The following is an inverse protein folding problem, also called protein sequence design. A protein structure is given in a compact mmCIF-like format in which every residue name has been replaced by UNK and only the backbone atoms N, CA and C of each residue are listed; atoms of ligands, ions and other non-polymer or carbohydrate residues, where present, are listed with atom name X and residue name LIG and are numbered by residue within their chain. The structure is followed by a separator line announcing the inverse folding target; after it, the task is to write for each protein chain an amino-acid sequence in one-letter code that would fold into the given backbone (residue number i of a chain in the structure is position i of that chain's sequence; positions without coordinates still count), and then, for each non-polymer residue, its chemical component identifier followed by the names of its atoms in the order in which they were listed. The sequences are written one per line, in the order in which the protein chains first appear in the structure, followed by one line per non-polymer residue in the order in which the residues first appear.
data_IF_395529197442
#
_entry.id   IF_395529197442
#
_cell.length_a   1.000
_cell.length_b   1.000
_cell.length_c   1.000
_cell.angle_alpha   90.00
_cell.angle_beta   90.00
_cell.angle_gamma   90.00
#
_symmetry.space_group_name_H-M   'P 1'
#
loop_
_entity.id
_entity.type
_entity.pdbx_description
1 polymer ?
#
# COMPACT_ATOMS: atom_id res chain seq x y z
N UNK A 1 -7.63 1.36 -24.56
CA UNK A 1 -7.95 1.22 -23.10
C UNK A 1 -8.79 0.26 -22.78
N UNK A 2 -9.88 -0.48 -23.56
CA UNK A 2 -10.52 -1.60 -23.17
C UNK A 2 -9.84 -2.98 -22.96
N UNK A 3 -8.74 -3.02 -24.37
CA UNK A 3 -7.83 -4.14 -24.18
C UNK A 3 -7.35 -4.17 -23.28
N UNK A 4 -6.43 -3.45 -22.96
CA UNK A 4 -5.50 -3.51 -21.78
C UNK A 4 -6.66 -4.03 -20.41
N UNK A 5 -8.19 -3.75 -20.46
CA UNK A 5 -8.93 -4.34 -19.80
C UNK A 5 -8.98 -5.57 -19.10
N UNK A 6 -9.11 -5.99 -20.44
CA UNK A 6 -9.63 -7.34 -20.84
C UNK A 6 -8.47 -8.13 -20.44
N UNK A 7 -7.11 -7.55 -20.31
CA UNK A 7 -6.03 -8.35 -19.83
C UNK A 7 -6.01 -8.42 -18.54
N UNK A 8 -6.58 -7.76 -17.86
CA UNK A 8 -6.50 -7.60 -16.25
C UNK A 8 -7.61 -8.34 -15.73
N UNK A 9 -8.73 -7.75 -16.48
CA UNK A 9 -10.32 -8.82 -16.20
C UNK A 9 -10.92 -9.17 -17.49
N UNK A 10 -10.49 -11.01 -17.63
CA UNK A 10 -10.95 -11.40 -18.84
C UNK A 10 -11.94 -11.85 -18.41
N UNK A 11 -13.24 -11.97 -17.77
CA UNK A 11 -14.47 -12.43 -16.69
C UNK A 11 -14.65 -11.21 -16.93
N UNK A 12 -14.49 -10.23 -17.52
CA UNK A 12 -15.14 -8.96 -18.01
C UNK A 12 -15.95 -9.29 -19.78
N UNK A 13 -15.27 -9.97 -20.42
CA UNK A 13 -15.97 -10.19 -21.79
C UNK A 13 -16.75 -11.18 -21.55
N UNK A 14 -18.69 -11.29 -21.74
CA UNK A 14 -19.14 -12.20 -21.01
C UNK A 14 -19.67 -12.87 -22.38
N UNK A 15 -19.54 -12.26 -23.69
CA UNK A 15 -19.88 -13.28 -24.90
C UNK A 15 -18.90 -13.80 -25.12
N UNK A 16 -17.77 -13.87 -24.74
CA UNK A 16 -16.17 -14.50 -25.26
C UNK A 16 -15.78 -14.13 -26.55
N UNK A 17 -16.05 -12.88 -26.93
CA UNK A 17 -15.42 -12.52 -28.35
C UNK A 17 -14.04 -11.84 -28.71
N UNK A 18 -13.80 -11.65 -27.36
CA UNK A 18 -12.19 -11.37 -27.26
C UNK A 18 -11.98 -9.88 -27.26
N UNK A 19 -12.91 -8.89 -27.12
CA UNK A 19 -13.38 -7.42 -27.03
C UNK A 19 -14.31 -6.90 -26.35
N UNK A 20 -13.77 -6.27 -25.46
CA UNK A 20 -14.24 -5.49 -24.31
C UNK A 20 -15.11 -4.19 -24.81
N UNK A 21 -16.47 -4.81 -24.76
CA UNK A 21 -17.58 -3.25 -25.20
C UNK A 21 -17.79 -2.56 -23.89
N UNK A 22 -17.95 -1.22 -24.27
CA UNK A 22 -18.22 -0.13 -22.87
C UNK A 22 -19.39 -0.49 -22.45
N UNK A 23 -20.37 -1.18 -23.08
CA UNK A 23 -21.28 -1.82 -21.93
C UNK A 23 -20.87 -2.96 -20.93
N UNK A 24 -20.73 -4.42 -21.59
CA UNK A 24 -19.82 -5.15 -20.56
C UNK A 24 -18.78 -4.82 -19.48
N UNK A 25 -18.35 -3.47 -19.91
CA UNK A 25 -17.85 -3.06 -18.88
C UNK A 25 -18.04 -2.39 -17.52
N UNK A 26 -19.12 -1.67 -18.33
CA UNK A 26 -20.21 -0.88 -17.12
C UNK A 26 -20.60 -2.00 -16.24
N UNK A 27 -20.90 -3.14 -16.75
CA UNK A 27 -21.79 -4.32 -16.51
C UNK A 27 -20.83 -5.08 -15.11
N UNK A 28 -19.82 -5.12 -15.72
CA UNK A 28 -18.35 -5.78 -15.32
C UNK A 28 -18.30 -4.72 -13.35
N UNK A 29 -18.34 -3.58 -13.76
CA UNK A 29 -17.88 -2.51 -12.73
C UNK A 29 -19.07 -2.45 -11.90
N UNK A 30 -20.73 -2.51 -12.35
CA UNK A 30 -21.79 -2.27 -11.77
C UNK A 30 -21.74 -3.68 -10.95
N UNK A 31 -21.58 -5.50 -11.22
CA UNK A 31 -21.40 -6.45 -10.98
C UNK A 31 -20.22 -6.25 -9.74
N UNK A 32 -19.30 -6.07 -9.64
CA UNK A 32 -18.24 -5.28 -8.77
C UNK A 32 -18.35 -4.77 -7.46
N UNK A 33 -19.61 -3.38 -8.28
CA UNK A 33 -20.65 -2.94 -6.66
C UNK A 33 -21.52 -3.20 -6.01
N UNK A 34 -22.34 -4.67 -6.85
CA UNK A 34 -23.48 -5.31 -6.08
C UNK A 34 -22.65 -6.29 -5.19
N UNK A 35 -21.67 -6.84 -5.59
CA UNK A 35 -21.07 -7.98 -5.16
C UNK A 35 -20.19 -7.32 -3.57
N UNK A 36 -20.65 -6.27 -3.03
CA UNK A 36 -19.41 -5.68 -2.07
C UNK A 36 -20.58 -5.56 -0.82
N UNK A 37 -21.87 -6.05 -1.12
CA UNK A 37 -22.75 -6.23 0.15
C UNK A 37 -22.41 -7.50 0.69
N UNK A 38 -21.94 -7.06 1.74
CA UNK A 38 -21.54 -8.21 3.07
C UNK A 38 -19.93 -8.94 2.99
N UNK A 39 -19.76 -9.01 1.35
CA UNK A 39 -18.36 -9.62 1.46
C UNK A 39 -16.96 -8.53 1.60
N UNK A 40 -16.27 -9.11 2.75
CA UNK A 40 -14.72 -8.57 3.10
C UNK A 40 -14.18 -8.07 2.12
N UNK A 41 -12.97 -7.55 2.40
CA UNK A 41 -11.72 -7.19 1.10
C UNK A 41 -11.08 -8.63 1.24
N UNK A 42 -10.84 -9.27 0.10
CA UNK A 42 -10.03 -10.55 -0.01
C UNK A 42 -8.97 -10.41 0.88
N UNK A 43 -8.91 -11.52 1.13
CA UNK A 43 -7.92 -12.24 2.79
C UNK A 43 -6.72 -12.85 1.75
N UNK A 44 -7.30 -13.79 0.68
CA UNK A 44 -6.12 -14.40 -0.24
C UNK A 44 -5.66 -13.45 -1.15
N UNK A 45 -4.80 -13.90 -1.53
CA UNK A 45 -3.98 -13.66 -3.36
C UNK A 45 -2.80 -14.09 -3.51
N UNK A 46 -2.35 -13.65 -5.09
CA UNK A 46 -1.80 -14.67 -5.62
C UNK A 46 -0.42 -13.28 -5.14
N UNK A 47 0.91 -13.84 -5.04
CA UNK A 47 1.92 -13.61 -4.80
C UNK A 47 3.29 -14.10 -6.14
N UNK A 48 3.97 -13.17 -6.59
CA UNK A 48 4.47 -13.35 -7.63
C UNK A 48 5.47 -14.28 -7.04
N UNK A 49 6.12 -15.62 -7.82
CA UNK A 49 6.95 -16.35 -7.58
C UNK A 49 7.83 -15.90 -6.97
N UNK A 50 8.14 -14.31 -8.01
CA UNK A 50 9.48 -13.69 -7.69
C UNK A 50 10.06 -13.01 -5.79
N UNK A 51 9.02 -13.32 -5.41
CA UNK A 51 9.05 -13.38 -4.34
C UNK A 51 10.12 -14.12 -3.09
N UNK A 52 9.97 -15.56 -3.29
CA UNK A 52 10.88 -16.44 -3.37
C UNK A 52 12.45 -16.79 -4.02
N UNK A 53 12.51 -15.53 -4.97
CA UNK A 53 14.08 -15.90 -5.46
C UNK A 53 15.29 -14.37 -4.16
N UNK A 54 15.99 -15.12 -4.07
CA UNK A 54 17.04 -14.02 -3.60
C UNK A 54 17.21 -12.97 -3.92
N UNK A 55 17.17 -12.38 -5.57
CA UNK A 55 16.84 -11.27 -6.10
C UNK A 55 15.74 -11.18 -6.43
N UNK A 56 15.05 -9.97 -6.39
CA UNK A 56 14.22 -9.22 -7.51
C UNK A 56 14.85 -8.64 -8.43
N UNK A 57 13.99 -8.54 -10.01
CA UNK A 57 14.43 -8.07 -11.02
C UNK A 57 15.46 -7.12 -11.26
N UNK A 58 16.43 -7.05 -11.74
CA UNK A 58 17.80 -5.96 -11.80
C UNK A 58 17.32 -4.72 -11.91
N UNK A 59 16.44 -4.33 -12.65
CA UNK A 59 15.12 -2.90 -13.36
C UNK A 59 14.77 -2.59 -12.05
N UNK A 60 14.31 -3.57 -10.88
CA UNK A 60 14.13 -2.91 -9.88
C UNK A 60 14.62 -1.46 -9.18
N UNK A 61 14.20 -0.34 -8.82
CA UNK A 61 14.10 0.51 -8.37
C UNK A 61 14.75 0.98 -6.61
N UNK A 62 14.62 0.10 -6.38
CA UNK A 62 15.62 -0.54 -5.08
C UNK A 62 16.92 -0.78 -5.23
N UNK A 63 17.45 -1.02 -6.26
CA UNK A 63 18.98 -0.86 -6.52
C UNK A 63 19.49 -0.22 -6.83
N UNK A 64 18.74 1.24 -7.16
CA UNK A 64 19.05 2.08 -8.05
C UNK A 64 19.70 3.29 -6.97
N UNK A 65 21.00 3.98 -7.30
CA UNK A 65 20.77 5.60 -6.78
C UNK A 65 20.19 6.62 -6.70
N UNK A 66 20.03 7.12 -5.33
CA UNK A 66 19.36 7.99 -5.30
C UNK A 66 19.05 9.26 -6.28
N UNK A 67 19.97 9.63 -7.24
CA UNK A 67 19.75 10.55 -8.27
C UNK A 67 19.26 9.87 -9.28
N UNK A 68 18.78 8.56 -9.74
CA UNK A 68 18.14 7.75 -10.34
C UNK A 68 16.76 7.55 -9.95
N UNK A 69 16.34 7.35 -8.78
CA UNK A 69 15.44 7.19 -8.41
C UNK A 69 14.84 8.43 -8.22
N UNK A 70 14.99 9.84 -7.73
CA UNK A 70 14.74 11.21 -8.32
C UNK A 70 14.51 11.21 -9.60
N UNK A 71 15.04 10.67 -10.62
CA UNK A 71 14.98 11.37 -11.49
C UNK A 71 13.63 10.30 -12.71
N UNK A 72 13.04 9.33 -12.34
CA UNK A 72 11.96 8.22 -11.99
C UNK A 72 11.06 8.88 -11.61
N UNK A 73 11.01 9.65 -10.35
CA UNK A 73 9.95 10.31 -9.41
C UNK A 73 9.34 11.43 -10.38
N UNK A 74 10.48 11.98 -10.55
CA UNK A 74 10.24 13.66 -11.28
C UNK A 74 9.61 13.16 -12.75
N UNK A 75 9.84 12.07 -13.47
CA UNK A 75 9.25 11.81 -14.63
C UNK A 75 7.66 11.29 -14.49
N UNK A 76 7.30 10.34 -13.66
CA UNK A 76 6.12 9.71 -12.76
C UNK A 76 5.33 10.54 -12.64
N UNK A 77 5.95 11.49 -11.82
CA UNK A 77 4.46 12.35 -10.41
C UNK A 77 5.34 14.46 -11.40
N UNK A 78 5.27 14.23 -12.95
CA UNK A 78 5.36 15.86 -13.08
C UNK A 78 4.31 16.92 -12.69
N UNK A 79 3.48 16.64 -11.85
CA UNK A 79 2.60 17.55 -11.23
C UNK A 79 2.67 17.30 -9.47
N UNK A 80 3.49 16.96 -9.04
CA UNK A 80 3.49 16.80 -8.04
C UNK A 80 4.11 18.38 -7.36
N UNK A 81 4.08 19.36 -7.24
CA UNK A 81 4.33 20.76 -6.62
C UNK A 81 5.15 20.64 -5.25
N UNK A 82 5.15 19.33 -4.54
CA UNK A 82 6.37 19.16 -3.54
C UNK A 82 6.88 17.77 -3.51
N UNK A 83 7.75 17.55 -4.25
CA UNK A 83 9.03 16.73 -4.49
C UNK A 83 9.46 16.47 -2.59
N UNK A 84 8.89 16.30 -2.11
CA UNK A 84 9.92 16.23 -0.57
C UNK A 84 10.79 15.17 -0.84
N UNK A 85 12.17 15.42 -1.76
CA UNK A 85 13.59 14.68 -0.86
C UNK A 85 14.02 14.91 -0.07
N UNK A 86 14.38 16.42 0.78
CA UNK A 86 14.74 16.73 1.85
C UNK A 86 13.59 17.13 3.00
N UNK A 87 12.91 16.95 4.02
CA UNK A 87 12.46 17.41 4.51
C UNK A 87 13.93 17.72 5.81
N UNK A 88 13.51 19.29 6.34
CA UNK A 88 13.95 19.93 7.53
C UNK A 88 13.84 18.46 8.62
N UNK A 89 14.82 18.71 9.75
CA UNK A 89 14.48 18.23 10.96
C UNK A 89 13.28 19.29 11.68
N UNK A 90 12.75 18.44 11.90
CA UNK A 90 11.28 19.40 12.99
C UNK A 90 11.98 19.22 14.38
N UNK A 91 11.40 20.34 14.87
CA UNK A 91 11.67 20.47 16.33
C UNK A 91 10.84 19.34 17.25
N UNK A 92 9.42 19.17 16.83
CA UNK A 92 8.41 18.59 17.86
C UNK A 92 7.56 17.22 17.13
N UNK A 93 8.24 16.60 15.87
CA UNK A 93 7.62 15.83 14.76
C UNK A 93 8.55 14.28 14.55
N UNK A 94 8.40 13.30 14.07
CA UNK A 94 8.90 12.66 13.21
C UNK A 94 8.60 12.94 11.52
N UNK A 95 9.60 12.68 10.42
CA UNK A 95 9.45 12.86 9.55
C UNK A 95 9.21 11.04 9.36
N UNK A 96 7.78 11.18 8.25
CA UNK A 96 6.79 9.87 8.63
C UNK A 96 6.88 9.41 7.06
N UNK A 97 7.12 8.47 6.69
CA UNK A 97 6.54 7.77 5.09
C UNK A 97 5.92 6.76 5.91
N UNK A 98 4.85 6.34 5.01
CA UNK A 98 3.88 4.94 5.16
C UNK A 98 3.11 4.74 3.95
N UNK A 99 2.90 3.22 4.09
CA UNK A 99 1.65 2.54 2.85
C UNK A 99 0.35 2.58 3.91
N UNK A 100 -0.15 2.04 3.22
CA UNK A 100 -1.95 1.64 4.14
C UNK A 100 -2.85 1.77 3.07
N UNK A 101 -3.87 0.69 3.43
CA UNK A 101 -5.10 0.36 3.28
C UNK A 101 -6.37 1.59 3.19
N UNK A 102 -7.74 1.52 3.03
CA UNK A 102 -8.83 1.89 3.57
C UNK A 102 -8.87 1.98 4.96
N UNK A 103 -8.13 1.65 5.59
CA UNK A 103 -7.87 1.68 7.07
C UNK A 103 -7.35 2.54 7.56
N UNK A 104 -6.09 2.70 7.35
CA UNK A 104 -4.70 3.12 7.46
C UNK A 104 -4.89 5.56 6.75
N UNK A 105 -6.00 5.11 5.64
CA UNK A 105 -5.81 6.26 5.11
C UNK A 105 -6.51 7.75 5.77
N UNK A 106 -7.97 7.36 6.64
CA UNK A 106 -8.60 8.06 7.57
C UNK A 106 -7.44 8.73 8.61
N UNK A 107 -6.64 7.89 9.05
CA UNK A 107 -5.51 8.23 10.09
C UNK A 107 -4.29 9.05 9.55
N UNK A 108 -3.95 8.89 8.42
CA UNK A 108 -2.74 9.73 7.52
C UNK A 108 -3.70 10.82 7.24
N UNK A 109 -4.98 11.03 7.22
CA UNK A 109 -5.98 12.82 6.80
C UNK A 109 -5.95 13.21 7.91
N UNK A 110 -6.44 12.68 9.26
CA UNK A 110 -6.32 13.00 10.29
C UNK A 110 -4.85 13.86 11.27
N UNK A 111 -4.68 13.12 10.82
CA UNK A 111 -2.77 12.99 12.04
C UNK A 111 -2.45 14.33 11.88
N UNK A 112 -2.07 15.19 10.57
CA UNK A 112 -1.30 16.19 10.36
C UNK A 112 -2.32 17.40 10.54
N UNK A 113 -4.15 17.45 10.88
CA UNK A 113 -5.27 18.31 11.38
C UNK A 113 -4.59 18.33 12.79
N UNK A 114 -4.66 16.93 13.28
CA UNK A 114 -3.99 16.90 14.79
C UNK A 114 -2.95 17.69 15.41
N UNK A 115 -2.09 17.28 14.71
CA UNK A 115 -0.47 18.03 14.60
C UNK A 115 -0.65 19.63 14.65
N UNK A 116 -1.24 20.23 13.68
CA UNK A 116 -1.58 21.73 13.53
C UNK A 116 -2.52 22.20 14.74
N UNK A 117 -3.70 21.25 15.22
CA UNK A 117 -3.85 21.41 16.56
C UNK A 117 -3.11 21.81 17.11
N UNK A 118 -1.75 20.88 17.58
CA UNK A 118 -0.75 21.09 18.99
C UNK A 118 0.23 21.96 18.57
N UNK A 119 0.35 23.19 17.59
CA UNK A 119 0.71 23.96 17.22
C UNK A 119 2.04 23.27 16.46
N UNK A 120 2.34 22.51 15.37
CA UNK A 120 3.34 22.35 14.74
C UNK A 120 2.63 21.55 13.59
N UNK A 121 3.73 21.12 12.10
CA UNK A 121 3.77 20.73 11.03
C UNK A 121 4.01 19.13 11.52
N UNK A 122 3.36 18.23 10.80
CA UNK A 122 3.69 17.00 10.84
C UNK A 122 4.17 16.28 9.45
N UNK A 123 5.46 16.21 9.23
CA UNK A 123 6.16 15.82 7.73
C UNK A 123 5.46 14.41 7.85
N UNK A 124 4.82 14.21 6.66
CA UNK A 124 4.10 12.96 6.11
C UNK A 124 3.84 12.70 4.75
N UNK A 125 4.45 11.61 4.24
CA UNK A 125 4.45 11.12 3.20
C UNK A 125 4.00 9.48 2.66
N UNK A 126 2.84 9.71 2.23
CA UNK A 126 1.70 8.32 2.25
C UNK A 126 1.70 8.20 0.35
N UNK A 127 1.88 6.70 0.70
CA UNK A 127 1.62 6.15 -0.67
C UNK A 127 0.80 4.82 -0.39
N UNK A 128 -0.84 5.20 -0.57
CA UNK A 128 -2.15 4.46 0.01
C UNK A 128 -2.82 3.86 -0.65
N UNK A 129 -3.70 2.68 -0.88
CA UNK A 129 -4.86 2.04 -1.86
C UNK A 129 -5.65 1.81 -1.16
N UNK A 130 -6.68 1.40 -1.85
CA UNK A 130 -7.91 0.78 -1.55
C UNK A 130 -7.65 -0.93 -0.89
N UNK A 131 -8.29 -1.58 0.04
CA UNK A 131 -7.86 -2.93 0.36
C UNK A 131 -6.43 -3.34 0.25
N UNK A 132 -6.60 -4.46 -0.79
CA UNK A 132 -5.38 -4.64 -1.01
C UNK A 132 -4.42 -4.35 -1.69
N UNK A 133 -4.19 -3.08 -2.68
CA UNK A 133 -4.00 -2.16 -3.17
C UNK A 133 -2.69 -1.10 -2.48
N UNK A 134 -3.37 -1.53 -0.61
CA UNK A 134 -2.77 -0.22 0.25
C UNK A 134 -1.78 -1.47 0.75
N UNK A 135 -1.29 -2.72 0.50
CA UNK A 135 -0.70 -3.61 1.65
C UNK A 135 0.31 -3.62 1.52
N UNK A 136 1.25 -3.63 2.02
CA UNK A 136 2.94 -3.55 2.47
C UNK A 136 3.62 -4.38 0.55
N UNK A 137 3.14 -5.44 0.77
CA UNK A 137 3.98 -6.17 -0.61
C UNK A 137 3.53 -5.66 -1.67
N UNK A 138 1.92 -5.11 -1.59
CA UNK A 138 1.58 -4.44 -3.14
C UNK A 138 2.43 -2.42 -3.49
N UNK A 139 2.55 -1.90 -2.52
CA UNK A 139 3.41 -0.94 -2.52
C UNK A 139 4.78 -1.37 -2.88
N UNK A 140 5.54 -2.29 -2.26
CA UNK A 140 7.08 -2.37 -2.92
C UNK A 140 6.99 -2.82 -4.06
N UNK A 141 5.99 -3.83 -4.38
CA UNK A 141 5.91 -4.04 -5.97
C UNK A 141 6.08 -3.07 -7.15
N UNK A 142 4.96 -2.19 -6.74
CA UNK A 142 4.72 -1.08 -7.29
C UNK A 142 5.80 0.21 -7.50
N UNK A 143 6.03 0.47 -6.12
CA UNK A 143 7.63 1.44 -5.72
C UNK A 143 8.78 1.04 -6.92
N UNK A 144 8.68 -0.11 -7.04
CA UNK A 144 9.93 -0.76 -7.75
C UNK A 144 9.55 -1.18 -9.24
N UNK A 145 8.16 -1.17 -9.51
CA UNK A 145 7.85 -1.29 -11.23
C UNK A 145 8.20 -2.76 -11.90
N UNK A 146 7.84 -3.52 -10.32
CA UNK A 146 8.13 -5.33 -10.69
C UNK A 146 7.25 -6.05 -10.58
N UNK A 147 6.94 -7.11 -11.07
CA UNK A 147 6.13 -8.23 -11.75
C UNK A 147 4.81 -7.62 -12.08
N UNK A 148 3.76 -7.37 -11.47
CA UNK A 148 2.50 -6.87 -12.82
C UNK A 148 2.67 -4.96 -13.03
N UNK A 149 3.79 -4.74 -12.17
CA UNK A 149 4.10 -3.21 -12.28
C UNK A 149 5.59 -3.34 -13.24
N UNK A 150 6.22 -3.97 -13.94
CA UNK A 150 6.97 -4.77 -14.46
C UNK A 150 7.51 -2.74 -15.93
N UNK A 151 8.55 -2.67 -15.43
CA UNK A 151 8.71 -1.41 -16.30
C UNK A 151 7.76 -0.50 -15.97
N UNK A 152 7.45 -0.23 -15.24
CA UNK A 152 6.07 0.84 -14.67
C UNK A 152 6.07 1.56 -13.18
N UNK A 153 7.14 1.93 -12.83
CA UNK A 153 7.23 2.25 -11.00
C UNK A 153 6.81 3.68 -10.81
N UNK A 154 6.52 3.35 -9.51
CA UNK A 154 5.61 4.51 -8.91
C UNK A 154 6.49 4.85 -7.33
N UNK A 155 7.78 5.07 -7.84
CA UNK A 155 8.74 5.27 -6.20
C UNK A 155 8.67 6.24 -5.12
N UNK A 156 7.07 6.40 -5.10
CA UNK A 156 6.83 7.36 -4.04
C UNK A 156 7.70 7.78 -3.16
N UNK A 157 7.37 6.51 -2.13
CA UNK A 157 8.40 6.32 -1.27
C UNK A 157 9.93 6.13 -1.08
N UNK A 158 10.26 5.24 -1.89
CA UNK A 158 11.89 4.99 -2.31
C UNK A 158 12.67 6.29 -2.67
N UNK A 159 12.03 6.82 -3.55
CA UNK A 159 12.45 8.54 -4.13
C UNK A 159 12.43 9.27 -2.34
N UNK A 160 11.48 9.39 -1.31
CA UNK A 160 11.62 9.53 -0.36
C UNK A 160 12.92 9.46 0.24
N UNK A 161 12.32 8.04 1.09
CA UNK A 161 13.60 7.62 2.01
C UNK A 161 15.20 7.59 1.21
N UNK A 162 15.29 7.81 -0.34
CA UNK A 162 16.87 7.50 -0.73
C UNK A 162 17.52 8.89 -0.08
N UNK A 163 16.64 9.87 0.50
CA UNK A 163 18.08 11.21 0.73
C UNK A 163 18.25 11.63 1.92
N UNK A 164 17.99 10.15 2.99
CA UNK A 164 18.66 10.33 4.14
C UNK A 164 17.55 11.35 5.08
N UNK A 165 16.34 11.60 5.27
CA UNK A 165 15.81 12.54 5.69
C UNK A 165 14.65 11.68 6.75
N UNK A 166 14.70 10.95 6.57
CA UNK A 166 13.27 10.41 7.39
C UNK A 166 13.31 9.46 8.55
N UNK A 167 12.86 9.96 9.35
CA UNK A 167 12.71 8.95 11.49
C UNK A 167 11.73 8.10 11.19
N UNK A 168 10.52 7.80 10.62
CA UNK A 168 9.76 6.63 10.77
C UNK A 168 9.11 5.72 9.58
N UNK A 169 8.74 4.54 9.17
CA UNK A 169 8.18 4.57 8.50
C UNK A 169 7.14 3.50 9.38
N UNK A 170 5.78 3.90 8.58
CA UNK A 170 4.43 3.25 9.14
C UNK A 170 3.93 2.54 8.03
N UNK A 171 3.35 0.91 8.93
CA UNK A 171 2.09 0.51 7.81
C UNK A 171 1.02 -0.25 8.65
N UNK A 172 0.00 -0.35 7.86
CA UNK A 172 -1.05 -1.17 8.04
C UNK A 172 -1.29 -2.54 7.39
N UNK A 173 -1.29 -3.53 8.32
CA UNK A 173 -1.15 -4.67 7.95
C UNK A 173 -2.19 -5.40 6.74
N UNK A 174 -1.93 -6.00 6.31
CA UNK A 174 -3.35 -6.48 5.48
C UNK A 174 -2.90 -8.05 5.56
N UNK A 175 -3.86 -8.62 5.06
CA UNK A 175 -4.25 -10.04 6.07
C UNK A 175 -3.21 -11.04 5.06
N UNK A 176 -2.56 -12.34 5.36
CA UNK A 176 -1.63 -13.20 4.70
C UNK A 176 0.00 -12.38 4.25
N UNK A 177 -0.24 -11.08 4.85
CA UNK A 177 1.33 -10.62 5.00
C UNK A 177 2.31 -11.76 5.70
N UNK A 178 3.18 -11.42 5.04
CA UNK A 178 4.77 -12.28 5.27
C UNK A 178 5.84 -11.52 6.05
N UNK A 179 6.67 -11.65 6.40
CA UNK A 179 7.42 -10.63 6.97
C UNK A 179 8.87 -10.20 6.05
N UNK A 180 9.21 -10.86 4.86
CA UNK A 180 9.56 -10.72 4.05
C UNK A 180 9.05 -9.67 3.16
N UNK A 181 7.68 -9.22 2.91
CA UNK A 181 6.69 -8.02 2.80
C UNK A 181 7.47 -6.92 3.49
N UNK A 182 7.80 -7.21 4.58
CA UNK A 182 8.35 -5.74 5.12
C UNK A 182 9.83 -5.61 5.62
N UNK A 183 10.70 -6.33 5.39
CA UNK A 183 11.99 -6.87 5.43
C UNK A 183 12.57 -5.84 4.86
N UNK A 184 12.10 -6.32 3.06
CA UNK A 184 12.51 -5.26 2.17
C UNK A 184 12.35 -3.58 2.25
N UNK A 185 11.47 -3.12 2.84
CA UNK A 185 11.22 -1.94 3.10
C UNK A 185 12.54 -0.90 4.53
N UNK A 186 12.47 -2.32 5.67
CA UNK A 186 13.87 -1.92 6.38
C UNK A 186 14.53 -1.98 6.22
N UNK A 187 15.45 -2.84 5.19
CA UNK A 187 16.11 -2.72 4.28
C UNK A 187 16.58 -1.71 3.61
N UNK A 188 15.59 -1.09 2.57
CA UNK A 188 16.07 -0.19 2.28
C UNK A 188 15.84 1.33 3.00
N UNK A 189 15.15 1.18 3.81
CA UNK A 189 15.02 2.12 5.10
C UNK A 189 16.17 2.31 6.03
N UNK A 190 16.67 1.61 6.31
CA UNK A 190 18.14 2.14 6.94
C UNK A 190 19.01 2.10 6.30
N UNK A 191 19.03 1.74 5.10
CA UNK A 191 20.10 1.79 3.63
C UNK A 191 20.84 3.35 3.55
N UNK A 192 19.36 3.83 3.93
CA UNK A 192 19.53 5.51 3.40
C UNK A 192 19.21 6.28 4.89
N UNK A 193 18.60 5.80 5.77
CA UNK A 193 18.32 6.21 7.04
C UNK A 193 18.44 5.63 7.98
N UNK A 194 19.78 5.42 8.82
CA UNK A 194 20.20 4.35 9.77
C UNK A 194 19.24 4.62 10.98
N UNK A 195 18.97 5.52 10.97
CA UNK A 195 18.29 5.35 12.52
C UNK A 195 16.53 5.24 12.42
N UNK A 196 15.74 5.15 11.22
CA UNK A 196 14.31 4.86 11.30
C UNK A 196 13.97 3.97 12.16
N UNK A 197 12.99 4.49 12.33
CA UNK A 197 11.86 3.43 13.24
C UNK A 197 10.92 2.69 12.13
N UNK A 198 10.60 1.56 12.87
CA UNK A 198 9.54 0.71 11.83
C UNK A 198 7.92 0.37 12.82
N UNK A 199 7.03 0.86 12.33
CA UNK A 199 5.73 0.74 13.16
C UNK A 199 4.79 0.05 12.42
N UNK A 200 4.44 -0.92 12.88
CA UNK A 200 3.07 -1.52 12.12
C UNK A 200 1.83 -1.35 13.37
N UNK A 201 1.29 -0.62 12.45
CA UNK A 201 -0.48 -0.52 13.00
C UNK A 201 -1.27 -2.11 13.44
N UNK A 202 -1.48 -1.63 14.64
CA UNK A 202 -2.21 -2.76 14.82
C UNK A 202 -3.99 -2.73 14.04
N UNK A 203 -4.17 -4.01 13.68
CA UNK A 203 -5.61 -3.72 13.18
C UNK A 203 -6.48 -3.99 14.48
N UNK A 204 -8.10 -3.50 13.79
CA UNK A 204 -9.27 -3.31 15.12
C UNK A 204 -9.22 -4.94 15.13
N UNK A 205 -9.76 -5.60 15.80
CA UNK A 205 -11.08 -7.48 15.75
C UNK A 205 -12.05 -6.64 15.19
N UNK A 206 -11.96 -7.42 14.40
CA UNK A 206 -13.21 -7.76 13.29
C UNK A 206 -13.64 -9.12 13.23
N UNK A 207 -14.69 -9.16 13.40
CA UNK A 207 -16.35 -10.47 13.49
C UNK A 207 -15.79 -11.00 12.51
N UNK A 208 -15.30 -10.82 11.28
CA UNK A 208 -14.71 -11.61 10.07
C UNK A 208 -13.68 -12.83 10.64
N UNK A 209 -12.94 -12.37 11.40
CA UNK A 209 -12.58 -13.38 12.02
C UNK A 209 -12.42 -14.54 13.05
N UNK A 210 -13.54 -13.97 13.65
CA UNK A 210 -14.07 -15.42 14.26
C UNK A 210 -14.72 -16.54 12.99
N UNK A 211 -14.66 -17.78 13.42
CA UNK A 211 -15.28 -19.01 12.64
C UNK A 211 -15.84 -19.82 13.55
N UNK A 212 -16.89 -19.99 13.79
CA UNK A 212 -18.21 -19.20 12.77
C UNK A 212 -18.86 -17.58 13.60
N UNK A 213 -18.99 -16.96 12.62
CA UNK A 213 -19.24 -15.59 13.22
C UNK A 213 -20.42 -15.34 13.85
N UNK A 214 -20.52 -14.85 15.01
CA UNK A 214 -21.25 -14.72 16.14
C UNK A 214 -22.60 -14.35 15.94
N UNK A 215 -23.56 -14.88 16.28
CA UNK A 215 -25.26 -14.93 15.61
C UNK A 215 -26.02 -13.47 17.02
N UNK A 216 -25.07 -13.64 17.63
CA UNK A 216 -25.81 -12.24 18.85
C UNK A 216 -24.92 -11.49 19.43
N UNK A 217 -25.08 -10.43 20.13
CA UNK A 217 -24.34 -9.52 20.90
C UNK A 217 -23.99 -10.39 22.09
N UNK A 218 -25.02 -11.59 22.84
CA UNK A 218 -24.70 -12.12 23.62
C UNK A 218 -23.39 -12.88 23.41
N UNK A 219 -23.08 -13.83 22.06
CA UNK A 219 -21.82 -14.17 21.87
C UNK A 219 -20.39 -13.69 21.86
N UNK A 220 -20.74 -12.09 21.91
CA UNK A 220 -19.54 -11.14 22.29
C UNK A 220 -18.52 -11.03 24.09
N UNK A 221 -18.30 -11.94 24.18
CA UNK A 221 -18.08 -12.35 25.63
C UNK A 221 -16.56 -12.09 25.49
N UNK A 222 -15.99 -11.74 26.58
CA UNK A 222 -14.74 -11.51 26.94
C UNK A 222 -12.92 -12.75 26.35
N UNK A 223 -14.09 -14.07 26.13
CA UNK A 223 -13.47 -15.33 26.11
C UNK A 223 -13.69 -15.01 24.65
N UNK A 224 -14.61 -14.66 23.40
CA UNK A 224 -14.72 -14.25 22.62
C UNK A 224 -13.72 -13.39 21.69
N UNK A 225 -13.45 -12.24 22.64
CA UNK A 225 -12.83 -11.04 22.04
C UNK A 225 -11.22 -11.53 21.93
N UNK A 226 -10.63 -12.60 22.85
CA UNK A 226 -9.10 -13.38 23.22
C UNK A 226 -9.10 -13.55 22.20
N UNK A 227 -10.05 -14.23 21.00
CA UNK A 227 -9.88 -15.41 20.26
C UNK A 227 -9.68 -14.43 19.07
N UNK A 228 -9.58 -13.06 18.60
CA UNK A 228 -9.78 -12.06 17.73
C UNK A 228 -8.46 -11.82 17.22
#
# INVERSE_FOLDING_TARGET
QLRQWLRRFPAADTDGNGTLTAEEARAFMASRRQGRNGQGPPTEFYVDPGWSKARFPDNAVCYMTPPEIQAIYREVFPKDPQPVFQVPQPEKALRIVGTGHSFMAPGYRTFPVICRAAGFEQPLRTHTGGGMTGSVRYKWEQENGIFGFAGKPQPKLLAAMATGAWDAMMWGPYYADRPEYYACWIDFGLKHNPNMEFYLSDAWPSLRQLRPSPKSEDELSAETFVRL
#
